data_IF_128886921684
#
_entry.id   IF_128886921684
#
_cell.length_a   1.000
_cell.length_b   1.000
_cell.length_c   1.000
_cell.angle_alpha   90.00
_cell.angle_beta   90.00
_cell.angle_gamma   90.00
#
_symmetry.space_group_name_H-M   'P 1'
#
loop_
_entity.id
_entity.type
_entity.pdbx_description
1 polymer ?
#
# COMPACT_ATOMS: atom_id res chain seq x y z
N UNK A 1 -27.96 2.38 0.79
CA UNK A 1 -27.04 4.31 0.79
C UNK A 1 -26.13 4.15 -1.02
N UNK A 2 -26.27 5.28 -1.01
CA UNK A 2 -25.71 5.53 -2.36
C UNK A 2 -24.35 5.18 -2.27
N UNK A 3 -23.59 4.69 -3.18
CA UNK A 3 -22.39 4.59 -3.59
C UNK A 3 -20.92 6.39 -3.12
N UNK A 4 -22.14 7.59 -3.70
CA UNK A 4 -21.19 8.62 -3.19
C UNK A 4 -21.01 8.69 -2.25
N UNK A 5 -21.69 8.59 -1.79
CA UNK A 5 -22.26 8.40 0.22
C UNK A 5 -21.33 7.92 0.58
N UNK A 6 -21.37 6.39 0.01
CA UNK A 6 -20.49 5.51 0.83
C UNK A 6 -18.75 5.64 0.88
N UNK A 7 -18.82 6.32 -0.23
CA UNK A 7 -17.04 6.81 -0.33
C UNK A 7 -16.83 8.04 0.30
N UNK A 8 -17.47 8.99 0.10
CA UNK A 8 -17.80 10.02 1.63
C UNK A 8 -16.99 9.81 2.60
N UNK A 9 -17.78 9.35 3.06
CA UNK A 9 -17.65 8.49 4.64
C UNK A 9 -16.70 7.82 5.20
N UNK A 10 -16.11 6.92 4.17
CA UNK A 10 -14.71 6.06 4.40
C UNK A 10 -13.70 6.99 3.81
N UNK A 11 -13.99 7.85 3.00
CA UNK A 11 -13.10 8.99 3.01
C UNK A 11 -12.74 10.14 4.08
N UNK A 12 -14.02 10.72 4.70
CA UNK A 12 -14.06 11.54 5.62
C UNK A 12 -12.98 10.62 7.25
N UNK A 13 -13.60 9.30 6.85
CA UNK A 13 -12.49 8.72 8.38
C UNK A 13 -11.29 8.14 8.03
N UNK A 14 -11.10 7.87 6.61
CA UNK A 14 -9.47 7.39 6.58
C UNK A 14 -8.52 7.86 6.09
N UNK A 15 -9.02 9.66 5.49
CA UNK A 15 -7.94 10.59 4.80
C UNK A 15 -7.93 11.56 6.68
N UNK A 16 -8.14 11.23 8.01
CA UNK A 16 -8.03 11.71 8.66
C UNK A 16 -7.58 11.49 10.39
N UNK A 17 -7.39 12.32 11.07
CA UNK A 17 -6.51 11.72 11.99
C UNK A 17 -7.79 10.81 13.10
N UNK A 18 -7.29 10.15 14.08
CA UNK A 18 -8.79 9.06 14.31
C UNK A 18 -9.58 10.08 15.33
N UNK A 19 -10.61 10.08 14.92
CA UNK A 19 -11.95 10.41 15.71
C UNK A 19 -13.20 9.67 16.40
N UNK A 20 -13.04 9.37 17.35
CA UNK A 20 -14.13 8.15 17.86
C UNK A 20 -15.17 8.50 17.22
N UNK A 21 -15.87 9.87 17.50
CA UNK A 21 -17.03 9.63 17.05
C UNK A 21 -17.40 9.55 15.72
N UNK A 22 -16.43 10.13 14.68
CA UNK A 22 -16.39 9.65 13.10
C UNK A 22 -15.82 8.10 12.99
N UNK A 23 -15.04 7.22 13.87
CA UNK A 23 -14.51 6.18 13.97
C UNK A 23 -15.96 5.04 14.28
N UNK A 24 -16.68 5.60 15.21
CA UNK A 24 -18.17 5.28 15.82
C UNK A 24 -19.08 5.42 14.56
N UNK A 25 -19.45 6.51 14.22
CA UNK A 25 -20.33 6.68 13.03
C UNK A 25 -19.77 5.62 12.14
N UNK A 26 -19.12 5.21 10.98
CA UNK A 26 -18.08 4.60 10.00
C UNK A 26 -18.54 3.31 10.23
N UNK A 27 -18.50 3.08 11.35
CA UNK A 27 -18.54 1.56 12.06
C UNK A 27 -20.12 0.96 12.23
N UNK A 28 -21.08 1.56 12.30
CA UNK A 28 -22.62 2.19 12.18
C UNK A 28 -22.75 2.12 11.19
N UNK A 29 -22.73 2.50 10.12
CA UNK A 29 -22.84 2.44 8.58
C UNK A 29 -22.14 1.15 8.14
N UNK A 30 -21.11 0.93 8.56
CA UNK A 30 -20.48 -0.32 8.23
C UNK A 30 -21.13 -1.85 8.43
N UNK A 31 -21.88 -2.07 9.30
CA UNK A 31 -22.65 -2.98 9.76
C UNK A 31 -24.40 -2.76 9.72
N UNK A 32 -24.34 -1.56 9.32
CA UNK A 32 -25.95 -1.11 9.42
C UNK A 32 -25.88 -1.20 11.09
N UNK A 33 -26.04 -2.16 12.13
CA UNK A 33 -26.55 -1.76 13.40
C UNK A 33 -25.10 -2.84 14.00
N UNK A 34 -25.20 -1.55 15.41
CA UNK A 34 -24.84 -2.38 16.36
C UNK A 34 -25.04 -2.39 17.78
N UNK A 35 -25.00 -3.03 18.81
CA UNK A 35 -25.50 -3.29 20.15
C UNK A 35 -24.61 -2.21 20.88
N UNK A 36 -25.13 -1.11 21.40
CA UNK A 36 -24.04 -0.19 21.93
C UNK A 36 -23.67 -0.44 22.96
N UNK A 37 -22.83 -1.44 23.89
CA UNK A 37 -22.32 -1.96 24.84
C UNK A 37 -20.95 -1.94 24.99
N UNK A 38 -20.90 -0.30 25.79
CA UNK A 38 -19.66 0.37 25.68
C UNK A 38 -18.72 -0.02 26.97
N UNK A 39 -17.36 -0.25 27.58
CA UNK A 39 -16.96 -0.55 28.20
C UNK A 39 -15.36 -0.46 28.13
N UNK A 40 -14.08 0.15 29.19
CA UNK A 40 -13.18 0.53 29.11
C UNK A 40 -12.21 -0.38 30.24
N UNK A 41 -11.20 -0.89 29.74
CA UNK A 41 -10.30 -1.67 30.13
C UNK A 41 -9.08 -0.55 30.41
N UNK A 42 -8.02 -0.86 31.39
CA UNK A 42 -6.98 0.65 31.70
C UNK A 42 -6.66 0.11 33.00
N UNK A 43 -4.78 0.38 33.13
CA UNK A 43 -4.13 0.57 34.65
C UNK A 43 -4.30 -0.86 34.74
N UNK A 44 -4.97 -1.13 36.21
CA UNK A 44 -4.84 -3.13 36.62
C UNK A 44 -5.58 -3.93 35.43
N UNK A 45 -6.82 -2.90 34.72
CA UNK A 45 -7.71 -4.07 34.26
C UNK A 45 -6.66 -4.54 32.71
N UNK A 46 -5.52 -4.27 32.02
CA UNK A 46 -4.76 -4.51 30.90
C UNK A 46 -3.68 -5.71 31.47
N UNK A 47 -3.20 -6.63 31.03
CA UNK A 47 -2.00 -7.55 31.51
C UNK A 47 -1.18 -7.00 31.69
N UNK A 48 0.09 -7.72 32.40
CA UNK A 48 1.19 -6.97 32.59
C UNK A 48 2.40 -7.17 31.14
N UNK A 49 2.12 -8.50 30.70
CA UNK A 49 2.16 -8.50 29.19
C UNK A 49 2.60 -7.73 28.27
N UNK A 50 1.11 -6.62 28.51
CA UNK A 50 0.81 -6.03 27.15
C UNK A 50 0.95 -4.44 27.34
N UNK A 51 0.75 -4.25 28.90
CA UNK A 51 0.93 -2.62 29.43
C UNK A 51 2.28 -1.57 28.74
N UNK A 52 3.41 -2.89 28.47
CA UNK A 52 4.59 -1.87 27.77
C UNK A 52 4.20 -1.38 26.64
N UNK A 53 3.21 -1.85 25.59
CA UNK A 53 2.91 -1.65 24.20
C UNK A 53 0.74 -0.85 24.62
N UNK A 54 0.31 -1.07 25.65
CA UNK A 54 -1.17 -1.04 25.33
C UNK A 54 -0.98 0.05 26.35
N UNK A 55 -2.06 1.07 26.34
CA UNK A 55 -2.32 1.74 27.11
C UNK A 55 -3.90 1.85 27.84
N UNK A 56 -4.82 1.81 26.69
CA UNK A 56 -5.99 1.41 27.10
C UNK A 56 -6.97 0.44 25.95
N UNK A 57 -7.86 -0.07 26.02
CA UNK A 57 -8.74 -0.45 25.31
C UNK A 57 -10.05 -0.13 25.73
N UNK A 58 -11.21 0.36 24.42
CA UNK A 58 -12.63 0.63 24.54
C UNK A 58 -13.12 -0.17 24.01
N UNK A 59 -14.31 -1.34 24.47
CA UNK A 59 -15.60 -1.53 23.68
C UNK A 59 -16.40 -0.49 23.52
N UNK A 60 -16.40 -0.15 21.72
CA UNK A 60 -17.96 0.84 21.28
C UNK A 60 -18.82 0.14 20.91
N UNK A 61 -19.04 -0.92 20.88
CA UNK A 61 -20.13 -1.95 20.27
C UNK A 61 -19.96 -3.38 20.15
N UNK A 62 -21.30 -3.51 19.99
CA UNK A 62 -21.21 -5.37 19.69
C UNK A 62 -21.85 -5.61 18.07
N UNK A 63 -21.56 -6.89 17.66
CA UNK A 63 -22.07 -7.24 16.49
C UNK A 63 -22.11 -8.53 16.55
N UNK A 64 -23.05 -8.82 15.84
CA UNK A 64 -23.60 -10.11 15.14
C UNK A 64 -24.00 -10.35 13.70
N UNK A 65 -23.45 -11.44 12.99
CA UNK A 65 -23.89 -11.92 11.92
C UNK A 65 -25.15 -12.74 11.90
N UNK A 66 -25.58 -13.28 13.20
CA UNK A 66 -26.06 -14.35 13.48
C UNK A 66 -25.69 -15.67 13.67
N UNK A 67 -24.51 -15.49 13.35
CA UNK A 67 -23.51 -17.21 13.63
C UNK A 67 -22.63 -16.78 14.36
N UNK A 68 -21.33 -15.64 14.34
CA UNK A 68 -20.25 -15.04 14.81
C UNK A 68 -20.53 -13.96 15.33
N UNK A 69 -19.96 -13.69 16.72
CA UNK A 69 -19.60 -12.83 17.59
C UNK A 69 -18.26 -11.75 17.03
N UNK A 70 -18.76 -10.26 16.66
CA UNK A 70 -17.53 -9.24 16.37
C UNK A 70 -17.40 -8.13 17.56
N UNK A 71 -17.03 -7.39 18.07
CA UNK A 71 -16.31 -6.88 19.21
C UNK A 71 -15.93 -5.00 18.37
N UNK A 72 -16.44 -4.58 18.46
CA UNK A 72 -15.74 -3.33 18.55
C UNK A 72 -15.18 -2.28 19.31
N UNK A 73 -13.77 -2.40 19.24
CA UNK A 73 -12.67 -1.56 19.90
C UNK A 73 -11.83 -0.72 19.38
N UNK A 74 -11.97 0.18 20.38
CA UNK A 74 -10.50 0.89 19.96
C UNK A 74 -9.57 1.00 20.72
N UNK A 75 -8.27 0.60 20.49
CA UNK A 75 -6.88 0.63 21.68
C UNK A 75 -6.07 1.94 21.13
N UNK A 76 -5.99 2.33 22.52
CA UNK A 76 -4.77 3.24 22.55
C UNK A 76 -3.38 2.90 23.13
N UNK A 77 -2.66 3.48 22.10
CA UNK A 77 -0.92 2.70 22.50
C UNK A 77 -0.28 3.56 23.12
N UNK A 78 1.05 3.03 23.84
CA UNK A 78 1.86 4.07 25.00
C UNK A 78 2.55 4.42 24.19
N UNK A 79 2.72 4.44 23.04
CA UNK A 79 4.22 4.97 22.33
C UNK A 79 3.97 5.40 21.07
N UNK A 80 4.08 6.53 20.31
CA UNK A 80 4.39 6.83 18.78
C UNK A 80 4.89 5.94 18.37
N UNK A 81 6.01 5.11 18.32
CA UNK A 81 6.57 4.03 17.39
C UNK A 81 5.62 2.82 17.59
N UNK A 82 4.42 2.80 18.26
CA UNK A 82 4.10 1.50 18.68
C UNK A 82 3.20 0.82 17.53
N UNK A 83 2.27 1.80 16.62
CA UNK A 83 1.66 1.25 15.64
C UNK A 83 2.41 0.62 14.55
N UNK A 84 3.56 1.03 14.51
CA UNK A 84 4.36 0.46 13.36
C UNK A 84 5.15 -0.84 14.18
N UNK A 85 5.48 -0.79 15.30
CA UNK A 85 6.92 -1.99 15.61
C UNK A 85 6.52 -2.87 16.56
N UNK A 86 5.11 -2.64 17.17
CA UNK A 86 4.40 -3.31 18.42
C UNK A 86 2.81 -4.10 17.45
N UNK A 87 2.98 -4.70 15.85
CA UNK A 87 2.01 -5.39 15.80
C UNK A 87 1.71 -6.70 15.96
N UNK A 88 2.67 -7.83 16.38
CA UNK A 88 2.86 -8.76 17.02
C UNK A 88 2.05 -8.63 18.61
N UNK A 89 2.30 -7.63 19.45
CA UNK A 89 1.48 -7.27 20.55
C UNK A 89 0.41 -6.88 20.23
N UNK A 90 -0.12 -6.18 19.49
CA UNK A 90 -1.31 -5.21 18.95
C UNK A 90 -2.13 -6.85 18.77
N UNK A 91 -1.99 -7.82 17.81
CA UNK A 91 -3.06 -9.04 17.68
C UNK A 91 -2.58 -9.71 18.69
N UNK A 92 -0.98 -10.12 19.73
CA UNK A 92 -1.66 -11.00 20.62
C UNK A 92 -2.80 -10.53 21.80
N UNK A 93 -2.76 -9.04 22.03
CA UNK A 93 -3.71 -8.53 23.07
C UNK A 93 -4.70 -8.75 22.52
N UNK A 94 -5.04 -8.34 21.35
CA UNK A 94 -6.83 -9.05 20.60
C UNK A 94 -7.10 -10.17 21.22
N UNK A 95 -6.50 -10.99 20.54
CA UNK A 95 -6.50 -12.38 21.09
C UNK A 95 -6.55 -12.64 21.88
N UNK A 96 -5.60 -12.36 23.16
CA UNK A 96 -6.23 -12.90 24.56
C UNK A 96 -7.82 -12.09 24.81
N UNK A 97 -7.81 -10.59 24.49
CA UNK A 97 -9.36 -10.13 24.47
C UNK A 97 -10.77 -11.00 23.86
N UNK A 98 -10.64 -11.68 22.65
CA UNK A 98 -11.03 -12.59 21.88
C UNK A 98 -11.40 -13.51 22.75
N UNK A 99 -10.13 -14.93 23.18
CA UNK A 99 -10.01 -15.62 24.34
C UNK A 99 -10.95 -15.58 25.40
N UNK A 100 -12.16 -14.84 25.33
CA UNK A 100 -12.70 -14.66 27.10
C UNK A 100 -11.86 -13.72 28.07
N UNK A 101 -11.13 -13.18 27.61
CA UNK A 101 -10.05 -12.11 28.52
C UNK A 101 -9.95 -12.42 29.62
N UNK A 102 -10.89 -11.70 30.84
CA UNK A 102 -10.94 -12.27 32.27
C UNK A 102 -11.77 -13.10 32.50
N UNK A 103 -12.13 -14.17 31.78
CA UNK A 103 -13.82 -14.68 32.01
C UNK A 103 -15.13 -14.88 31.70
N UNK A 104 -14.67 -13.76 30.34
CA UNK A 104 -15.79 -13.57 29.79
C UNK A 104 -15.99 -14.99 28.64
N UNK A 105 -17.05 -14.54 27.81
CA UNK A 105 -17.66 -15.26 26.18
C UNK A 105 -16.34 -15.10 25.60
N UNK A 106 -16.34 -16.30 24.40
CA UNK A 106 -15.16 -16.13 23.51
C UNK A 106 -16.09 -15.39 22.47
N UNK A 107 -15.04 -14.75 21.54
CA UNK A 107 -15.64 -14.45 20.17
C UNK A 107 -14.96 -14.51 19.01
N UNK A 108 -15.57 -14.47 18.47
CA UNK A 108 -15.00 -14.74 16.67
C UNK A 108 -13.90 -13.15 16.25
N UNK A 109 -14.18 -12.28 16.35
CA UNK A 109 -13.44 -11.28 15.49
C UNK A 109 -13.51 -10.44 16.34
N UNK A 110 -12.76 -9.35 16.23
CA UNK A 110 -12.65 -7.80 16.45
C UNK A 110 -12.30 -6.62 15.18
N UNK A 111 -13.16 -5.50 14.77
CA UNK A 111 -12.98 -4.60 14.29
C UNK A 111 -12.14 -3.89 15.31
N UNK A 112 -11.02 -3.46 14.95
CA UNK A 112 -10.05 -2.66 15.99
C UNK A 112 -9.87 -1.29 15.49
N UNK A 113 -9.71 -0.26 15.83
CA UNK A 113 -8.68 1.61 15.67
C UNK A 113 -7.78 1.28 16.36
N UNK A 114 -6.55 1.19 15.73
CA UNK A 114 -5.07 1.00 17.01
C UNK A 114 -4.94 2.92 16.64
N UNK A 115 -4.64 3.28 17.88
CA UNK A 115 -3.89 4.75 17.68
C UNK A 115 -3.25 4.86 18.87
N UNK A 116 -1.80 5.63 18.15
CA UNK A 116 -0.83 6.15 18.82
C UNK A 116 -0.82 6.87 19.28
N UNK A 117 -0.26 7.75 20.62
CA UNK A 117 -0.17 9.16 21.50
C UNK A 117 0.39 10.35 19.93
N UNK A 118 0.20 10.95 19.27
CA UNK A 118 0.94 12.19 18.68
C UNK A 118 0.80 12.07 17.06
N UNK A 119 0.47 10.67 16.63
CA UNK A 119 0.31 10.55 14.89
C UNK A 119 -1.19 10.76 14.85
N UNK A 120 -0.68 11.29 13.25
CA UNK A 120 -2.23 11.60 12.42
C UNK A 120 -2.34 10.47 11.95
N UNK A 121 -1.66 9.48 11.66
CA UNK A 121 -1.72 7.97 11.37
C UNK A 121 -2.37 7.17 12.10
N UNK A 122 -3.27 6.00 11.89
CA UNK A 122 -4.26 5.00 12.79
C UNK A 122 -4.27 4.02 11.86
N UNK A 123 -4.74 2.97 12.30
CA UNK A 123 -4.94 1.28 11.88
C UNK A 123 -6.38 0.54 12.47
N UNK A 124 -6.90 0.29 10.75
CA UNK A 124 -8.03 0.02 11.22
C UNK A 124 -7.94 -1.54 11.01
N UNK A 125 -8.22 -2.54 11.65
CA UNK A 125 -7.91 -4.14 11.82
C UNK A 125 -8.96 -4.61 11.82
N UNK A 126 -9.22 -5.63 10.99
CA UNK A 126 -9.47 -6.77 11.84
C UNK A 126 -9.10 -7.73 12.12
N UNK A 127 -9.30 -8.47 13.59
CA UNK A 127 -8.77 -9.53 14.23
C UNK A 127 -10.03 -10.76 14.49
N UNK A 128 -9.63 -11.81 13.38
CA UNK A 128 -10.01 -12.85 13.71
C UNK A 128 -9.27 -14.18 14.10
N UNK A 129 -9.90 -15.00 15.12
CA UNK A 129 -9.55 -16.50 15.51
C UNK A 129 -9.64 -17.75 14.59
N UNK A 130 -8.74 -18.20 14.77
CA UNK A 130 -8.44 -19.01 13.77
C UNK A 130 -9.02 -20.80 13.96
N UNK A 131 -10.02 -20.68 14.40
CA UNK A 131 -10.16 -22.12 15.12
C UNK A 131 -10.14 -23.42 14.18
N UNK A 132 -8.32 -23.58 15.15
CA UNK A 132 -8.40 -25.45 14.32
C UNK A 132 -9.12 -26.52 15.28
N UNK A 133 -10.20 -27.29 14.77
CA UNK A 133 -11.08 -28.60 15.59
C UNK A 133 -10.15 -29.68 14.47
N UNK A 134 -9.03 -30.17 15.91
CA UNK A 134 -8.80 -31.29 16.06
C UNK A 134 -10.08 -32.24 16.41
N UNK A 135 -10.47 -33.27 15.53
CA UNK A 135 -11.38 -34.71 16.57
C UNK A 135 -10.21 -35.45 16.83
N UNK A 136 -10.55 -35.78 18.21
CA UNK A 136 -9.79 -36.43 18.74
C UNK A 136 -10.09 -37.83 18.61
N UNK A 137 -8.97 -38.98 18.56
CA UNK A 137 -9.55 -40.85 18.29
C UNK A 137 -10.99 -41.31 18.87
N UNK A 138 -11.57 -40.55 19.81
CA UNK A 138 -13.15 -41.25 20.45
C UNK A 138 -13.99 -40.33 20.21
N UNK A 139 -13.88 -39.57 18.88
CA UNK A 139 -15.25 -38.68 18.60
C UNK A 139 -15.65 -37.93 19.48
N UNK A 140 -14.93 -37.30 20.62
CA UNK A 140 -15.13 -36.24 21.87
C UNK A 140 -14.18 -34.77 20.88
N UNK A 141 -15.31 -33.99 20.26
CA UNK A 141 -14.38 -32.76 19.91
C UNK A 141 -13.86 -31.82 21.32
N UNK A 142 -12.61 -32.26 21.29
CA UNK A 142 -11.73 -31.34 22.52
C UNK A 142 -10.74 -30.36 21.65
N UNK A 143 -11.60 -29.42 22.06
CA UNK A 143 -10.92 -28.07 21.60
C UNK A 143 -9.65 -27.89 22.51
N UNK A 144 -8.55 -27.87 22.14
CA UNK A 144 -7.64 -28.36 22.33
C UNK A 144 -7.40 -26.74 22.71
N UNK A 145 -6.61 -26.31 24.23
CA UNK A 145 -6.41 -24.74 24.28
C UNK A 145 -4.96 -24.49 24.11
N UNK A 146 -4.46 -25.35 23.11
CA UNK A 146 -3.41 -24.62 22.52
C UNK A 146 -3.55 -23.63 21.32
N UNK A 147 -3.07 -22.36 21.91
CA UNK A 147 -3.34 -21.34 21.51
C UNK A 147 -3.85 -20.97 20.06
N UNK A 148 -5.08 -20.61 19.90
CA UNK A 148 -5.73 -20.50 18.68
C UNK A 148 -5.40 -19.07 17.78
N UNK A 149 -4.39 -19.73 16.93
CA UNK A 149 -3.72 -18.46 16.08
C UNK A 149 -5.18 -17.61 15.98
N UNK A 150 -4.94 -15.70 16.44
CA UNK A 150 -5.70 -14.71 15.72
C UNK A 150 -4.71 -14.18 14.30
N UNK A 151 -5.86 -14.36 13.51
CA UNK A 151 -5.39 -13.06 12.50
C UNK A 151 -5.00 -12.07 12.09
N UNK A 152 -4.57 -11.50 12.00
CA UNK A 152 -4.70 -9.91 11.62
C UNK A 152 -4.78 -8.91 10.25
N UNK A 153 -5.44 -8.33 9.77
CA UNK A 153 -5.65 -7.67 8.84
C UNK A 153 -5.49 -6.47 8.83
N UNK A 154 -4.99 -5.27 8.28
CA UNK A 154 -4.93 -3.76 8.53
C UNK A 154 -4.74 -3.05 7.20
N UNK A 155 -5.75 -1.99 7.09
CA UNK A 155 -5.36 -0.63 6.78
C UNK A 155 -4.93 0.38 7.24
N UNK A 156 -3.49 0.75 6.98
CA UNK A 156 -3.14 2.00 7.61
C UNK A 156 -3.65 3.28 6.72
N UNK A 157 -3.72 4.43 7.56
CA UNK A 157 -4.85 5.47 7.19
C UNK A 157 -4.94 6.68 8.31
N UNK A 158 -5.15 7.81 7.84
CA UNK A 158 -4.96 9.11 8.41
C UNK A 158 -4.67 9.90 7.21
N UNK A 159 -3.95 11.13 7.75
CA UNK A 159 -4.17 12.25 6.94
C UNK A 159 -2.52 12.13 5.69
N UNK A 160 -1.72 11.13 5.93
CA UNK A 160 -0.71 11.11 5.08
C UNK A 160 -1.04 9.74 4.00
N UNK A 161 -1.95 9.12 4.44
CA UNK A 161 -2.38 7.79 3.65
C UNK A 161 -3.68 8.16 2.74
N UNK A 162 -3.46 7.91 1.62
CA UNK A 162 -5.04 7.64 0.44
C UNK A 162 -5.58 6.61 1.17
N UNK A 163 -6.75 6.92 0.95
CA UNK A 163 -8.08 6.02 1.10
C UNK A 163 -8.63 4.95 -0.32
N UNK A 164 -8.20 5.17 -1.52
CA UNK A 164 -8.71 4.78 -2.54
C UNK A 164 -9.18 2.64 -2.41
N UNK A 165 -7.77 2.28 -1.90
CA UNK A 165 -8.02 0.82 -1.72
C UNK A 165 -9.37 0.64 -0.87
N UNK A 166 -8.82 1.30 -0.01
CA UNK A 166 -10.07 1.35 1.38
C UNK A 166 -11.47 1.53 0.89
N UNK A 167 -11.75 2.98 0.17
CA UNK A 167 -13.02 3.00 0.10
C UNK A 167 -13.31 1.62 -1.28
N UNK A 168 -12.81 1.30 -2.71
CA UNK A 168 -12.76 0.09 -3.29
C UNK A 168 -13.24 -0.81 -2.56
N UNK A 169 -12.35 -1.50 -1.42
CA UNK A 169 -13.23 -2.91 -0.85
C UNK A 169 -14.37 -2.56 -0.11
N UNK A 170 -14.27 -1.59 1.18
CA UNK A 170 -15.07 -0.93 1.87
C UNK A 170 -16.46 -0.78 1.37
N UNK A 171 -16.58 0.15 0.21
CA UNK A 171 -17.75 0.38 -0.12
C UNK A 171 -18.97 -0.05 -0.58
N UNK A 172 -18.54 -1.85 -1.20
CA UNK A 172 -19.39 -2.13 -1.04
C UNK A 172 -20.55 -2.74 -0.40
N UNK A 173 -19.93 -3.10 1.03
CA UNK A 173 -20.53 -2.92 2.13
C UNK A 173 -21.13 -2.46 2.78
N UNK A 174 -20.83 -0.80 2.91
CA UNK A 174 -21.11 0.23 3.63
C UNK A 174 -22.36 0.87 2.47
N UNK A 175 -22.59 0.66 1.51
CA UNK A 175 -23.22 0.96 0.26
C UNK A 175 -24.49 0.13 0.86
N UNK A 176 -24.75 -1.36 0.93
CA UNK A 176 -25.80 -2.10 0.88
C UNK A 176 -26.36 -2.02 3.03
N UNK A 177 -27.11 -0.81 2.88
CA UNK A 177 -28.23 -0.71 3.91
C UNK A 177 -29.20 -1.45 4.27
N UNK A 178 -29.53 -2.72 3.11
CA UNK A 178 -30.56 -3.90 3.13
C UNK A 178 -30.37 -4.80 4.40
N UNK A 179 -29.08 -5.50 4.27
CA UNK A 179 -28.09 -6.51 4.52
C UNK A 179 -27.04 -5.88 5.79
N UNK A 180 -27.46 -6.81 6.56
CA UNK A 180 -25.96 -6.98 7.86
C UNK A 180 -25.12 -7.67 6.99
N UNK A 181 -23.66 -7.62 7.31
CA UNK A 181 -22.41 -8.01 6.44
C UNK A 181 -22.22 -9.37 7.50
N UNK A 182 -21.60 -10.44 6.56
CA UNK A 182 -21.26 -11.54 7.22
C UNK A 182 -19.40 -11.20 7.35
N UNK A 183 -19.11 -12.07 8.64
CA UNK A 183 -18.03 -11.95 9.02
C UNK A 183 -16.89 -12.35 7.67
N UNK A 184 -17.44 -13.33 6.86
CA UNK A 184 -16.92 -13.59 5.64
C UNK A 184 -16.92 -12.53 4.47
N UNK A 185 -17.99 -11.49 4.41
CA UNK A 185 -17.61 -10.32 3.32
C UNK A 185 -17.15 -9.61 4.47
N UNK A 186 -16.82 -9.25 5.26
CA UNK A 186 -15.77 -8.21 6.17
C UNK A 186 -13.94 -8.73 5.72
N UNK A 187 -13.96 -9.54 6.18
CA UNK A 187 -12.95 -10.81 6.02
C UNK A 187 -11.90 -10.23 5.00
N UNK A 188 -13.04 -10.47 3.93
CA UNK A 188 -13.00 -10.11 1.97
C UNK A 188 -12.43 -8.85 1.44
N UNK A 189 -13.44 -8.08 2.55
CA UNK A 189 -12.71 -6.83 2.31
C UNK A 189 -11.54 -6.39 2.41
N UNK A 190 -10.77 -7.07 3.47
CA UNK A 190 -8.95 -6.71 4.07
C UNK A 190 -8.67 -7.84 3.46
N UNK A 191 -9.29 -8.27 2.37
CA UNK A 191 -8.68 -9.88 1.73
C UNK A 191 -7.47 -8.80 0.55
N UNK A 192 -5.93 -9.13 0.84
CA UNK A 192 -5.24 -7.82 0.02
C UNK A 192 -4.40 -8.86 -1.16
N UNK A 193 -5.15 -10.25 -1.42
CA UNK A 193 -4.66 -10.87 -2.68
C UNK A 193 -5.39 -10.42 -4.04
N UNK A 194 -6.46 -9.54 -4.00
CA UNK A 194 -7.19 -8.78 -4.60
C UNK A 194 -6.41 -8.05 -4.68
N UNK A 195 -6.31 -6.98 -4.07
CA UNK A 195 -5.36 -5.42 -4.60
C UNK A 195 -4.00 -5.64 -4.94
N UNK A 196 -3.31 -6.70 -4.70
CA UNK A 196 -2.19 -6.94 -5.28
C UNK A 196 -2.49 -7.72 -6.67
N UNK A 197 -3.47 -8.36 -7.36
CA UNK A 197 -3.81 -8.76 -8.30
C UNK A 197 -4.04 -7.64 -9.30
N UNK A 198 -4.84 -7.09 -8.47
CA UNK A 198 -5.80 -5.27 -9.16
C UNK A 198 -4.25 -4.98 -9.90
N UNK A 199 -3.41 -4.31 -8.82
CA UNK A 199 -1.83 -3.69 -9.07
C UNK A 199 -1.37 -3.78 -9.95
N UNK A 200 -1.06 -5.51 -10.10
CA UNK A 200 0.36 -6.14 -11.07
C UNK A 200 -0.63 -5.94 -12.65
N UNK A 201 -1.81 -6.27 -12.29
CA UNK A 201 -2.93 -5.92 -13.97
C UNK A 201 -2.60 -4.38 -14.39
N UNK A 202 -2.99 -3.33 -13.04
CA UNK A 202 -2.37 -2.12 -13.63
C UNK A 202 -0.80 -1.81 -13.96
N UNK A 203 0.00 -2.12 -13.75
CA UNK A 203 1.85 -2.32 -13.33
C UNK A 203 1.97 -2.77 -14.69
N UNK A 204 1.41 -4.19 -15.43
CA UNK A 204 1.77 -4.25 -16.42
C UNK A 204 0.91 -3.30 -17.35
N UNK A 205 -0.11 -2.71 -17.57
CA UNK A 205 -0.70 -2.33 -18.59
C UNK A 205 0.25 -0.94 -18.76
N UNK A 206 0.61 -0.40 -17.21
CA UNK A 206 1.82 0.85 -17.56
C UNK A 206 3.12 0.05 -17.65
N UNK A 207 3.42 -1.01 -17.62
CA UNK A 207 4.69 -1.25 -18.68
C UNK A 207 4.27 -1.60 -20.17
N UNK A 208 3.22 -1.96 -20.75
CA UNK A 208 3.04 -1.87 -21.90
C UNK A 208 3.00 -0.20 -22.96
N UNK A 209 2.56 0.76 -22.15
CA UNK A 209 2.54 1.71 -22.85
C UNK A 209 3.61 2.80 -22.29
N UNK A 210 4.32 2.02 -21.41
CA UNK A 210 5.45 2.93 -21.34
C UNK A 210 6.42 2.43 -22.17
N UNK A 211 6.59 1.27 -22.74
CA UNK A 211 7.61 0.78 -23.71
C UNK A 211 6.55 1.20 -24.88
N UNK A 212 5.68 1.52 -25.59
CA UNK A 212 5.38 1.82 -26.54
C UNK A 212 5.45 3.58 -27.07
N UNK A 213 5.21 3.86 -25.99
CA UNK A 213 5.75 5.26 -25.69
C UNK A 213 7.50 5.55 -26.25
N UNK A 214 7.99 4.88 -25.78
CA UNK A 214 9.60 5.07 -25.55
C UNK A 214 9.92 4.34 -27.64
N UNK A 215 9.25 3.40 -27.62
CA UNK A 215 8.83 2.93 -29.38
C UNK A 215 8.79 3.91 -30.08
N UNK A 216 7.75 4.94 -30.08
CA UNK A 216 7.31 5.98 -30.60
C UNK A 216 8.41 7.07 -30.92
N UNK A 217 8.94 7.42 -29.72
CA UNK A 217 10.49 8.45 -29.16
C UNK A 217 11.05 7.85 -29.82
N UNK A 218 12.19 6.70 -30.01
CA UNK A 218 13.12 5.93 -30.59
C UNK A 218 12.84 6.22 -32.09
N UNK A 219 11.46 5.60 -32.13
CA UNK A 219 11.60 5.65 -33.89
C UNK A 219 11.44 7.44 -34.82
N UNK A 220 11.09 8.32 -33.83
CA UNK A 220 11.39 9.64 -34.11
C UNK A 220 12.66 10.79 -33.89
N UNK A 221 13.42 10.02 -33.45
CA UNK A 221 14.52 10.97 -32.94
C UNK A 221 16.09 9.99 -33.65
N UNK A 222 16.87 10.71 -34.25
CA UNK A 222 17.86 9.98 -34.92
C UNK A 222 19.26 9.69 -34.04
N UNK A 223 18.90 10.82 -33.49
CA UNK A 223 20.29 11.16 -32.55
C UNK A 223 20.03 9.94 -31.59
N UNK A 224 18.85 10.05 -30.51
CA UNK A 224 18.34 8.47 -29.75
C UNK A 224 18.66 7.20 -30.02
N UNK A 225 18.12 7.53 -31.32
CA UNK A 225 18.07 5.84 -32.19
C UNK A 225 19.54 5.42 -32.26
N UNK A 226 20.49 6.12 -32.50
CA UNK A 226 22.02 5.96 -32.70
C UNK A 226 22.81 5.35 -31.21
N UNK A 227 22.77 6.47 -29.94
CA UNK A 227 23.09 6.31 -29.20
C UNK A 227 22.39 4.85 -28.70
N UNK A 228 21.11 4.54 -28.76
CA UNK A 228 20.54 3.19 -28.12
C UNK A 228 21.32 1.94 -28.56
N UNK A 229 20.89 2.19 -30.05
CA UNK A 229 22.02 1.08 -30.86
C UNK A 229 23.69 0.73 -30.51
N UNK A 230 24.45 1.96 -30.16
CA UNK A 230 25.46 1.81 -30.11
C UNK A 230 26.02 1.60 -28.34
N UNK A 231 24.94 1.65 -27.54
CA UNK A 231 25.13 1.47 -26.55
C UNK A 231 24.03 -0.04 -25.92
N UNK A 232 23.21 -0.27 -27.06
CA UNK A 232 22.49 -1.76 -26.72
C UNK A 232 21.32 -1.10 -25.71
N UNK A 233 20.75 -0.58 -25.83
CA UNK A 233 19.33 -0.20 -25.21
C UNK A 233 18.15 -0.58 -25.64
N UNK A 234 17.86 -1.02 -24.92
CA UNK A 234 16.21 -1.60 -25.62
C UNK A 234 15.35 -1.19 -25.06
N UNK A 235 13.82 -0.74 -25.47
CA UNK A 235 12.81 0.33 -25.02
C UNK A 235 11.80 -0.97 -24.13
N UNK A 236 12.20 -2.25 -23.90
CA UNK A 236 11.77 -3.13 -22.93
C UNK A 236 12.47 -3.20 -21.60
N UNK A 237 13.31 -2.98 -21.56
CA UNK A 237 14.30 -2.84 -20.64
C UNK A 237 14.41 -1.64 -20.04
N UNK A 238 14.36 -0.75 -20.62
CA UNK A 238 14.43 0.97 -20.50
C UNK A 238 12.89 0.57 -19.69
N UNK A 239 11.92 0.68 -20.27
CA UNK A 239 10.47 0.65 -19.79
C UNK A 239 10.51 -0.04 -18.08
N UNK A 240 10.77 -1.29 -18.23
CA UNK A 240 10.89 -2.34 -17.12
C UNK A 240 11.57 -1.48 -15.70
N UNK A 241 12.88 -0.76 -16.26
CA UNK A 241 14.03 -0.31 -15.27
C UNK A 241 13.15 1.47 -15.09
N UNK A 242 12.23 1.98 -15.85
CA UNK A 242 12.01 3.12 -14.99
C UNK A 242 10.50 3.02 -14.20
N UNK A 243 9.97 2.24 -14.59
CA UNK A 243 8.97 1.90 -13.46
C UNK A 243 9.46 1.25 -12.36
N UNK A 244 10.54 0.10 -12.46
CA UNK A 244 11.41 -0.03 -11.86
C UNK A 244 11.80 1.18 -10.26
N UNK A 245 12.55 1.99 -10.95
CA UNK A 245 12.98 3.10 -10.47
C UNK A 245 11.51 3.64 -9.79
N UNK A 246 10.74 4.37 -10.20
CA UNK A 246 9.69 4.72 -9.87
C UNK A 246 9.09 4.07 -8.89
N UNK A 247 8.79 2.90 -8.80
CA UNK A 247 7.68 2.15 -7.55
C UNK A 247 8.78 1.92 -7.00
N UNK A 248 9.98 1.57 -6.42
CA UNK A 248 11.02 1.77 -5.75
C UNK A 248 10.90 2.90 -4.75
N UNK A 249 11.01 4.38 -5.37
CA UNK A 249 11.04 5.57 -4.43
C UNK A 249 9.21 5.43 -3.77
N UNK A 250 8.33 5.18 -4.43
CA UNK A 250 6.96 5.05 -4.29
C UNK A 250 7.08 4.04 -2.52
N UNK A 251 8.04 3.04 -2.25
CA UNK A 251 8.32 2.49 -1.18
C UNK A 251 9.00 3.64 -0.25
N UNK A 252 10.16 3.95 -0.50
CA UNK A 252 11.05 4.67 0.13
C UNK A 252 10.50 5.63 0.60
N UNK A 253 9.49 7.07 -0.18
CA UNK A 253 9.33 8.08 0.35
C UNK A 253 8.15 7.69 1.05
N UNK A 254 8.02 6.65 2.49
CA UNK A 254 7.05 6.10 3.14
C UNK A 254 8.00 6.65 4.40
N UNK A 255 9.24 6.44 4.34
CA UNK A 255 9.81 6.48 5.10
C UNK A 255 10.11 8.28 5.76
N UNK A 256 9.96 8.72 4.58
CA UNK A 256 9.86 10.61 4.79
C UNK A 256 11.48 10.73 4.79
N UNK A 257 12.33 10.05 3.85
CA UNK A 257 13.44 10.16 3.44
C UNK A 257 13.85 11.23 2.32
N UNK A 258 12.61 11.50 1.29
CA UNK A 258 12.67 13.10 0.43
C UNK A 258 12.82 13.70 0.44
N UNK A 259 12.95 14.97 0.19
CA UNK A 259 12.46 16.34 0.46
C UNK A 259 13.44 16.65 1.91
N UNK A 260 14.12 16.31 2.61
CA UNK A 260 14.45 16.49 3.58
C UNK A 260 15.41 17.74 3.78
N UNK A 261 14.43 18.81 4.56
CA UNK A 261 15.11 20.14 4.58
C UNK A 261 16.26 19.98 4.73
N UNK A 262 17.35 21.44 5.01
CA UNK A 262 19.47 21.10 5.02
C UNK A 262 19.36 20.99 6.43
N UNK A 263 18.64 21.46 7.74
CA UNK A 263 18.93 20.52 9.24
C UNK A 263 18.09 20.44 9.82
N UNK A 264 17.32 19.56 9.26
CA UNK A 264 16.53 18.59 9.69
C UNK A 264 16.90 17.23 9.58
N UNK A 265 16.09 16.40 10.58
CA UNK A 265 16.49 15.23 10.48
C UNK A 265 15.37 13.69 9.26
N UNK A 266 16.14 12.69 9.17
CA UNK A 266 15.92 12.14 8.30
C UNK A 266 14.68 11.76 8.58
N UNK A 267 13.10 11.31 7.94
CA UNK A 267 11.73 10.78 8.28
C UNK A 267 11.06 12.41 8.64
N UNK A 268 11.44 13.40 8.32
CA UNK A 268 10.40 14.49 8.31
C UNK A 268 10.45 15.55 6.85
N UNK A 269 10.74 14.52 5.66
CA UNK A 269 10.46 14.78 4.04
C UNK A 269 9.11 14.41 4.01
N UNK A 270 8.84 14.59 2.59
CA UNK A 270 7.81 14.25 2.26
C UNK A 270 7.22 12.57 1.90
N UNK A 271 6.06 12.54 2.31
CA UNK A 271 5.53 10.57 2.05
C UNK A 271 4.80 10.99 0.48
N UNK A 272 4.74 12.10 -0.14
CA UNK A 272 4.48 11.89 -1.24
C UNK A 272 5.48 12.53 -2.42
N UNK A 273 6.73 12.11 -2.18
CA UNK A 273 7.72 13.39 -3.07
C UNK A 273 7.88 13.26 -4.17
N UNK A 274 7.24 12.23 -5.25
CA UNK A 274 7.17 12.35 -6.44
C UNK A 274 6.01 13.03 -7.24
N UNK A 275 5.45 13.31 -6.36
CA UNK A 275 3.99 13.60 -6.56
C UNK A 275 3.89 15.61 -6.43
N UNK A 276 5.05 15.66 -5.13
CA UNK A 276 5.02 17.13 -5.10
C UNK A 276 6.17 17.53 -6.13
N UNK A 277 6.94 16.67 -6.68
CA UNK A 277 8.18 16.82 -7.60
C UNK A 277 6.81 17.03 -9.18
N UNK A 278 6.08 16.12 -9.54
CA UNK A 278 5.20 16.46 -10.47
C UNK A 278 4.17 17.74 -10.67
N UNK A 279 3.48 18.15 -9.59
CA UNK A 279 3.11 19.00 -9.25
C UNK A 279 3.79 20.80 -9.44
N UNK A 280 5.08 20.09 -9.71
CA UNK A 280 5.60 21.41 -9.78
C UNK A 280 6.09 22.16 -8.21
N UNK A 281 5.85 21.36 -7.13
CA UNK A 281 5.68 22.51 -5.82
C UNK A 281 7.14 22.45 -5.43
N UNK A 282 8.05 21.48 -6.13
CA UNK A 282 9.40 21.76 -5.60
C UNK A 282 10.52 22.42 -6.65
N UNK A 283 10.20 22.10 -8.26
CA UNK A 283 11.12 22.73 -8.77
C UNK A 283 9.90 23.20 -10.39
N UNK A 284 10.40 24.30 -11.06
CA UNK A 284 9.40 24.26 -12.43
C UNK A 284 10.59 23.22 -13.65
N UNK A 285 9.93 22.46 -14.19
CA UNK A 285 10.12 21.99 -15.67
C UNK A 285 9.19 22.17 -16.37
N UNK A 286 9.63 21.92 -17.88
CA UNK A 286 8.93 21.65 -18.70
C UNK A 286 8.42 19.76 -19.59
N UNK A 287 9.85 19.10 -18.95
CA UNK A 287 9.67 17.51 -19.42
C UNK A 287 9.87 16.98 -18.05
N UNK A 288 9.03 16.06 -17.43
CA UNK A 288 9.25 15.45 -16.07
C UNK A 288 10.25 13.91 -15.96
N UNK A 289 10.49 13.72 -17.60
CA UNK A 289 11.59 12.52 -17.36
C UNK A 289 12.81 13.29 -17.23
N UNK A 290 13.16 14.46 -18.35
CA UNK A 290 14.31 14.10 -18.42
C UNK A 290 14.94 15.98 -17.44
N UNK A 291 14.10 16.37 -17.25
CA UNK A 291 14.11 17.36 -15.69
C UNK A 291 14.52 17.27 -14.79
N UNK A 292 13.79 16.20 -13.97
CA UNK A 292 13.46 15.30 -12.60
C UNK A 292 13.71 13.89 -12.52
N UNK A 293 13.36 13.17 -13.20
CA UNK A 293 13.80 11.86 -13.23
C UNK A 293 15.31 11.67 -13.25
N UNK A 294 15.62 12.19 -14.62
CA UNK A 294 16.79 11.74 -15.07
C UNK A 294 18.26 12.39 -13.88
N UNK A 295 17.69 13.46 -13.23
CA UNK A 295 18.72 14.18 -12.13
C UNK A 295 18.47 13.32 -11.07
N UNK A 296 16.83 12.62 -10.61
CA UNK A 296 16.44 12.17 -9.45
C UNK A 296 17.98 10.75 -9.45
N UNK A 297 16.97 10.13 -10.77
CA UNK A 297 17.76 8.67 -10.29
C UNK A 297 19.30 8.75 -10.70
N UNK A 298 20.03 9.53 -11.64
CA UNK A 298 21.26 9.44 -12.25
C UNK A 298 21.75 10.36 -11.71
N UNK A 299 21.50 11.28 -11.04
CA UNK A 299 23.06 12.21 -9.58
C UNK A 299 22.06 12.16 -9.00
N UNK A 300 21.43 12.76 -8.06
CA UNK A 300 21.01 12.40 -6.49
C UNK A 300 21.05 11.15 -6.21
N UNK A 301 20.49 10.14 -6.69
CA UNK A 301 20.42 8.82 -5.67
C UNK A 301 21.51 7.89 -6.40
N UNK A 302 22.20 7.92 -7.09
CA UNK A 302 23.05 7.04 -7.87
C UNK A 302 24.62 8.11 -7.49
N UNK A 303 25.03 9.00 -6.82
CA UNK A 303 25.99 9.21 -6.45
C UNK A 303 26.00 10.03 -4.80
N UNK A 304 27.30 9.10 -4.47
CA UNK A 304 27.50 9.36 -2.68
C UNK A 304 27.42 11.28 -2.87
N UNK A 305 26.72 11.65 -1.67
CA UNK A 305 26.72 13.24 -1.12
C UNK A 305 27.04 13.52 0.29
N UNK A 306 27.39 12.44 0.96
CA UNK A 306 27.41 11.88 2.34
C UNK A 306 28.28 13.49 3.01
N UNK A 307 29.32 13.44 2.56
CA UNK A 307 30.26 14.79 2.14
C UNK A 307 29.77 16.47 2.71
N UNK A 308 28.57 16.32 2.14
CA UNK A 308 28.01 17.52 2.21
C UNK A 308 26.43 17.94 2.78
N UNK A 309 26.24 16.67 3.80
CA UNK A 309 24.85 15.88 3.97
C UNK A 309 24.02 15.47 3.13
N UNK A 310 24.36 14.86 2.24
CA UNK A 310 22.96 14.86 1.08
C UNK A 310 22.43 15.54 0.60
N UNK A 311 23.27 16.88 0.84
CA UNK A 311 22.04 17.89 -0.14
C UNK A 311 22.09 17.88 -1.91
N UNK A 312 21.57 18.23 -2.15
CA UNK A 312 21.14 18.02 -3.34
C UNK A 312 20.55 19.84 -3.80
N UNK A 313 21.47 20.03 -4.75
CA UNK A 313 21.25 21.54 -5.50
C UNK A 313 19.93 21.84 -6.23
N UNK A 314 19.87 20.75 -6.98
CA UNK A 314 18.69 20.94 -7.52
C UNK A 314 17.09 20.49 -7.38
N UNK A 315 17.11 20.06 -6.52
CA UNK A 315 16.22 19.73 -5.75
C UNK A 315 15.85 20.34 -4.57
N UNK A 316 16.85 21.17 -3.76
CA UNK A 316 17.42 21.96 -2.94
C UNK A 316 16.85 21.15 -1.84
N UNK A 317 17.08 20.05 -1.58
CA UNK A 317 16.62 19.01 -0.10
C UNK A 317 17.81 18.24 -0.25
N UNK A 318 17.74 17.80 1.15
CA UNK A 318 18.45 16.32 1.28
C UNK A 318 18.05 15.23 0.59
N UNK A 319 18.31 14.17 -0.55
CA UNK A 319 18.43 13.08 -0.71
C UNK A 319 19.41 11.71 -0.51
N UNK A 320 18.93 10.70 -0.29
CA UNK A 320 19.62 9.93 0.36
C UNK A 320 20.46 9.14 -0.64
N UNK A 321 21.82 8.62 -0.56
CA UNK A 321 22.57 7.79 -1.58
C UNK A 321 21.88 6.25 -1.48
N UNK A 322 21.97 5.83 -2.94
CA UNK A 322 20.85 4.24 -2.88
C UNK A 322 21.52 3.27 -3.57
N UNK A 323 23.29 3.69 -3.43
CA UNK A 323 23.86 2.77 -4.36
C UNK A 323 23.84 2.62 -5.89
N UNK A 324 24.88 2.87 -6.95
CA UNK A 324 24.31 2.47 -8.50
C UNK A 324 23.75 0.99 -8.68
N UNK A 325 23.20 0.45 -9.65
CA UNK A 325 22.66 -0.24 -10.15
C UNK A 325 21.29 -0.19 -10.55
N UNK A 326 20.54 0.27 -9.27
CA UNK A 326 18.77 0.52 -10.41
C UNK A 326 19.24 2.07 -10.67
N UNK A 327 19.39 2.81 -10.28
CA UNK A 327 19.54 3.60 -10.49
C UNK A 327 21.16 4.46 -11.14
N UNK A 328 21.45 3.70 -12.12
CA UNK A 328 22.11 4.28 -12.96
C UNK A 328 21.81 4.03 -14.34
N UNK A 329 21.89 4.72 -15.55
CA UNK A 329 22.07 5.14 -16.85
C UNK A 329 21.74 3.88 -17.85
N UNK A 330 20.99 3.15 -18.65
CA UNK A 330 20.43 1.97 -18.41
C UNK A 330 22.12 1.99 -19.96
N UNK A 331 22.55 1.07 -19.80
CA UNK A 331 23.68 0.81 -21.11
C UNK A 331 24.45 2.21 -20.68
N UNK A 332 24.84 2.84 -19.97
CA UNK A 332 25.29 4.25 -20.02
C UNK A 332 25.45 5.26 -21.53
N UNK A 333 23.74 5.26 -21.51
CA UNK A 333 23.34 5.89 -22.34
C UNK A 333 23.94 7.44 -22.02
N UNK A 334 23.77 8.51 -22.98
CA UNK A 334 24.05 10.12 -22.72
C UNK A 334 23.00 10.65 -22.28
N UNK A 335 22.56 10.69 -21.16
CA UNK A 335 21.48 11.26 -20.85
C UNK A 335 21.24 12.44 -20.34
N UNK A 336 22.87 13.26 -20.38
CA UNK A 336 23.28 14.51 -20.31
C UNK A 336 23.22 15.35 -21.28
N UNK A 337 23.42 14.86 -22.73
CA UNK A 337 23.24 14.89 -23.86
C UNK A 337 21.85 14.23 -24.96
N UNK A 338 21.55 13.36 -24.90
CA UNK A 338 19.87 12.73 -24.98
C UNK A 338 18.84 13.33 -24.27
N UNK A 339 18.18 14.46 -24.43
CA UNK A 339 16.56 14.43 -24.07
C UNK A 339 15.78 13.54 -24.81
N UNK A 340 15.41 12.46 -23.91
CA UNK A 340 14.30 11.46 -24.35
C UNK A 340 12.98 12.29 -23.59
N UNK A 341 12.06 12.79 -24.20
CA UNK A 341 10.98 13.53 -24.54
C UNK A 341 9.77 12.49 -24.33
N UNK A 342 9.89 11.89 -23.05
CA UNK A 342 8.33 10.79 -22.78
C UNK A 342 7.66 11.99 -22.45
N UNK A 343 6.30 12.18 -23.03
CA UNK A 343 5.74 13.05 -22.53
C UNK A 343 5.04 13.19 -20.95
N UNK A 344 4.65 13.74 -20.48
CA UNK A 344 4.25 14.22 -19.13
C UNK A 344 2.56 13.25 -18.78
N UNK A 345 1.63 13.14 -19.58
CA UNK A 345 0.68 12.73 -19.55
C UNK A 345 1.13 10.81 -19.49
N UNK A 346 2.07 10.26 -19.69
CA UNK A 346 2.18 9.13 -19.45
C UNK A 346 2.30 8.78 -17.85
N UNK A 347 3.14 10.33 -16.99
CA UNK A 347 3.08 10.02 -15.50
C UNK A 347 1.90 9.98 -14.88
N UNK A 348 1.34 11.52 -15.13
CA UNK A 348 0.13 12.09 -14.60
C UNK A 348 -1.14 12.98 -15.92
N UNK A 349 -2.51 12.72 -15.96
CA UNK A 349 -3.00 12.99 -16.48
C UNK A 349 -4.76 13.15 -16.21
N UNK A 350 -5.14 13.73 -16.64
CA UNK A 350 -7.51 14.02 -16.66
C UNK A 350 -7.90 13.13 -17.12
N UNK A 351 -7.69 11.73 -17.84
CA UNK A 351 -8.37 10.84 -18.31
C UNK A 351 -8.95 10.09 -17.66
N UNK A 352 -10.56 10.32 -17.46
CA UNK A 352 -11.26 9.23 -16.63
C UNK A 352 -11.47 7.70 -17.26
N UNK A 353 -10.95 6.88 -16.09
CA UNK A 353 -10.78 5.46 -16.09
C UNK A 353 -12.00 4.51 -16.43
N UNK A 354 -12.47 3.29 -16.81
CA UNK A 354 -13.70 2.53 -16.66
C UNK A 354 -14.27 2.53 -15.45
N UNK A 355 -13.64 2.48 -14.67
CA UNK A 355 -13.59 2.67 -13.14
C UNK A 355 -14.29 3.99 -12.07
N UNK A 356 -14.28 4.85 -13.17
CA UNK A 356 -14.13 6.52 -12.50
C UNK A 356 -13.42 7.40 -12.15
N UNK A 357 -12.43 6.95 -12.13
CA UNK A 357 -10.97 7.72 -11.16
C UNK A 357 -10.85 9.00 -12.46
N UNK A 358 -10.01 9.76 -11.71
CA UNK A 358 -9.02 10.67 -12.38
C UNK A 358 -7.97 10.22 -12.76
N UNK A 359 -7.13 10.48 -14.01
CA UNK A 359 -5.85 10.46 -14.49
C UNK A 359 -5.91 8.77 -14.69
N UNK A 360 -4.53 8.28 -15.51
CA UNK A 360 -4.50 6.70 -15.99
C UNK A 360 -2.86 6.98 -15.69
N UNK A 361 -1.92 7.83 -15.89
CA UNK A 361 -0.65 7.89 -15.64
C UNK A 361 0.37 6.82 -14.57
N UNK A 362 1.45 6.76 -14.68
CA UNK A 362 2.17 6.29 -13.92
C UNK A 362 1.88 6.62 -12.16
N UNK A 363 2.07 7.22 -11.94
CA UNK A 363 1.83 8.45 -10.91
C UNK A 363 0.25 8.30 -10.28
N UNK A 364 -0.82 8.50 -10.77
CA UNK A 364 -1.87 8.24 -11.02
C UNK A 364 -2.26 7.31 -10.62
N UNK A 365 -1.84 5.94 -10.69
CA UNK A 365 -2.36 4.59 -10.74
C UNK A 365 -1.61 4.67 -9.30
N UNK A 366 0.02 4.54 -9.22
CA UNK A 366 1.04 4.41 -8.05
C UNK A 366 -0.02 5.12 -6.78
N UNK A 367 -0.61 6.26 -6.83
CA UNK A 367 -1.20 7.11 -5.63
C UNK A 367 -2.54 6.80 -5.50
N UNK A 368 -3.10 5.47 -5.96
CA UNK A 368 -4.12 4.63 -5.59
C UNK A 368 -3.93 3.78 -4.49
N UNK A 369 -2.98 3.19 -4.51
CA UNK A 369 -2.46 2.50 -3.85
C UNK A 369 -1.53 2.66 -2.59
N UNK A 370 -1.57 1.81 -1.70
CA UNK A 370 -1.10 2.21 -0.08
C UNK A 370 0.17 1.29 -0.26
N UNK A 371 1.74 1.64 -0.05
CA UNK A 371 3.13 0.99 0.04
C UNK A 371 3.14 0.88 1.19
N UNK A 372 3.96 -0.42 1.48
CA UNK A 372 4.81 -0.82 2.68
C UNK A 372 5.94 -1.14 2.48
N UNK A 373 7.01 -0.81 3.57
CA UNK A 373 8.60 -1.37 3.55
C UNK A 373 8.23 -2.77 4.05
N UNK A 374 7.05 -2.97 4.63
CA UNK A 374 6.86 -4.35 5.90
C UNK A 374 6.23 -5.60 4.93
N UNK A 375 7.07 -6.37 5.10
CA UNK A 375 6.63 -7.68 4.22
C UNK A 375 5.53 -8.05 5.37
N UNK A 376 4.70 -8.85 4.61
CA UNK A 376 3.28 -9.57 5.38
C UNK A 376 4.17 -10.95 5.86
N UNK A 377 3.46 -11.16 6.79
CA UNK A 377 3.77 -12.28 8.22
C UNK A 377 2.56 -13.18 8.26
N UNK A 378 2.80 -14.43 8.62
CA UNK A 378 1.65 -15.46 7.92
C UNK A 378 0.76 -15.02 8.65
N UNK A 379 0.40 -14.55 10.15
CA UNK A 379 -0.93 -14.46 11.18
C UNK A 379 -0.94 -12.64 10.71
N UNK A 380 0.32 -11.76 9.90
CA UNK A 380 -0.70 -10.47 9.90
C UNK A 380 -0.08 -10.34 8.92
N UNK A 381 -1.57 -9.20 7.81
CA UNK A 381 -1.31 -8.87 6.78
C UNK A 381 -1.85 -7.70 7.01
N UNK A 382 -0.88 -6.45 5.86
CA UNK A 382 -1.68 -5.34 5.34
C UNK A 382 -2.11 -5.15 4.47
N UNK A 383 -2.75 -4.14 4.27
CA UNK A 383 -3.50 -4.08 3.10
C UNK A 383 -3.07 -3.34 2.10
N UNK A 384 -1.88 -2.84 1.63
CA UNK A 384 -1.03 -2.56 1.09
C UNK A 384 -0.23 -3.48 0.35
N UNK A 385 0.59 -2.59 -0.49
CA UNK A 385 1.39 -3.54 -1.79
C UNK A 385 2.84 -3.58 -0.92
N UNK A 386 3.45 -4.44 -1.25
CA UNK A 386 5.11 -4.91 -0.26
C UNK A 386 5.76 -5.19 -1.05
N UNK A 387 6.95 -5.27 -0.70
CA UNK A 387 8.23 -5.60 -1.65
C UNK A 387 8.39 -7.03 -2.18
N UNK A 388 7.81 -8.06 -1.43
CA UNK A 388 7.47 -9.02 -1.86
C UNK A 388 6.52 -9.81 -2.94
N UNK A 389 5.25 -9.02 -2.96
CA UNK A 389 4.33 -9.20 -3.94
C UNK A 389 5.06 -8.09 -5.37
N UNK A 390 5.86 -7.15 -5.43
CA UNK A 390 6.42 -6.36 -6.16
C UNK A 390 8.10 -7.44 -6.49
N UNK A 391 8.19 -8.10 -6.27
CA UNK A 391 9.27 -9.29 -6.30
C UNK A 391 8.83 -10.57 -7.41
N UNK A 392 7.68 -10.68 -6.78
CA UNK A 392 6.95 -11.61 -8.01
C UNK A 392 6.25 -11.14 -8.93
N UNK A 393 6.42 -9.90 -9.15
CA UNK A 393 5.65 -9.41 -10.22
C UNK A 393 7.09 -8.85 -11.32
N UNK A 394 8.15 -8.56 -10.75
CA UNK A 394 9.37 -8.49 -11.50
C UNK A 394 9.84 -9.59 -11.73
N UNK A 395 9.72 -10.98 -11.61
CA UNK A 395 9.78 -12.25 -11.90
C UNK A 395 9.36 -12.35 -13.38
N UNK A 396 8.04 -12.07 -13.25
CA UNK A 396 6.86 -12.66 -14.28
C UNK A 396 7.71 -11.41 -14.99
N UNK A 397 7.67 -10.51 -15.44
CA UNK A 397 8.33 -9.32 -16.43
C UNK A 397 9.49 -9.24 -16.53
N UNK A 398 10.48 -9.71 -15.83
CA UNK A 398 11.84 -10.34 -16.40
C UNK A 398 11.78 -11.31 -17.34
N UNK A 399 10.62 -12.50 -17.53
CA UNK A 399 10.42 -13.24 -18.32
C UNK A 399 9.80 -13.00 -19.67
N UNK A 400 9.85 -11.18 -20.14
CA UNK A 400 9.22 -10.38 -21.02
C UNK A 400 10.94 -9.85 -21.57
N UNK A 401 11.23 -10.32 -22.97
CA UNK A 401 12.04 -10.05 -23.07
C UNK A 401 12.03 -9.42 -24.80
N UNK A 402 12.85 -8.44 -25.33
CA UNK A 402 12.71 -7.89 -26.53
C UNK A 402 12.68 -9.35 -27.81
N UNK A 403 13.20 -10.09 -27.53
CA UNK A 403 12.85 -11.33 -28.43
C UNK A 403 11.33 -11.49 -28.46
N UNK A 404 10.87 -12.18 -27.32
CA UNK A 404 9.40 -12.08 -27.21
C UNK A 404 8.30 -11.52 -27.03
N UNK A 405 8.45 -9.98 -26.30
CA UNK A 405 7.54 -9.20 -26.53
C UNK A 405 6.49 -8.84 -27.35
N UNK A 406 6.57 -9.09 -28.63
CA UNK A 406 5.58 -9.30 -29.60
C UNK A 406 4.69 -10.01 -29.04
N UNK A 407 5.07 -11.68 -29.37
CA UNK A 407 4.31 -12.69 -29.17
C UNK A 407 3.47 -12.39 -27.31
N UNK A 408 4.07 -11.98 -26.66
CA UNK A 408 3.48 -11.58 -25.27
C UNK A 408 2.32 -10.56 -25.78
N UNK A 409 2.75 -9.35 -26.49
CA UNK A 409 0.93 -8.26 -26.70
C UNK A 409 -0.07 -9.06 -27.24
N UNK A 410 0.63 -10.52 -28.22
CA UNK A 410 -0.72 -10.85 -28.85
C UNK A 410 -1.17 -11.81 -28.31
N UNK A 411 -0.39 -12.47 -27.21
CA UNK A 411 -1.26 -13.48 -26.09
C UNK A 411 -2.21 -12.64 -25.16
N UNK A 412 -2.02 -11.39 -25.02
CA UNK A 412 -2.81 -10.69 -24.32
C UNK A 412 -3.56 -10.27 -25.06
N UNK A 413 -3.34 -9.41 -26.44
CA UNK A 413 -5.10 -9.08 -27.24
C UNK A 413 -5.89 -10.60 -27.25
N UNK A 414 -5.48 -11.53 -27.54
CA UNK A 414 -6.46 -12.84 -27.61
C UNK A 414 -7.44 -13.09 -26.21
N UNK A 415 -6.90 -12.59 -25.29
CA UNK A 415 -8.36 -12.53 -24.44
C UNK A 415 -8.37 -13.67 -23.81
N UNK A 416 -7.33 -15.09 -24.07
CA UNK A 416 -7.53 -16.00 -23.43
C UNK A 416 -6.83 -16.01 -21.81
N UNK A 417 -7.53 -16.13 -20.69
CA UNK A 417 -6.88 -15.78 -19.29
C UNK A 417 -5.70 -16.70 -19.16
N UNK A 418 -5.03 -16.15 -18.79
CA UNK A 418 -3.64 -16.93 -17.97
C UNK A 418 -2.76 -17.50 -19.59
N UNK A 419 -2.71 -16.96 -21.02
CA UNK A 419 -2.25 -17.00 -21.93
C UNK A 419 -0.60 -16.82 -21.80
N UNK A 420 -0.34 -14.91 -20.78
CA UNK A 420 0.85 -14.74 -20.42
C UNK A 420 1.31 -16.10 -19.46
N UNK A 421 0.75 -16.55 -18.56
CA UNK A 421 1.74 -17.38 -17.64
C UNK A 421 2.88 -18.22 -18.08
N UNK A 422 2.51 -18.52 -20.23
CA UNK A 422 3.30 -19.48 -21.19
C UNK A 422 5.08 -18.39 -20.68
N UNK A 423 4.88 -17.68 -20.50
CA UNK A 423 6.50 -16.42 -20.68
C UNK A 423 7.09 -16.87 -19.33
N UNK A 424 6.07 -17.38 -18.46
CA UNK A 424 7.36 -17.29 -17.12
C UNK A 424 7.59 -18.56 -16.91
N UNK A 425 8.03 -19.76 -17.49
CA UNK A 425 8.34 -21.07 -17.38
C UNK A 425 9.52 -21.16 -17.62
#
# INVERSE_FOLDING_TARGET
>A
MDKHQARKIIKETFESPFEKSRFTSFVKNLLNQIEDASFTYQGIYIPDAYKPTISSLERIGKYSDGEHHIDILFVQLKKETSLERARTMQRNFIAWYLNGSRGGELKDAALVAFVSPGEEDWRFSLVKMDYRFEESKTGKIKVKEEFTPARRWSFLVGSNEASHTAQSRLMPIVADDEHNPTLEQIENAFDIETVSKEFFLKYRDLFIRTKEELDKFVASDAKVRADFAAKGVDTVNFAKKLLGQIVFLYFLQKKGWFGVERDKEWGTGSKRFLRDLFDKEILPYDNFFNKVLEPLFYDALARDKSDIDHWNEHFKSKIPFLNGGLFDPIGNYDWVHTDINIPNELFSNTVKTKEGDIGNGILDIFDRYNFTVKEDEPLEKEVAIDPEMLGKAYEKFNAIRPDNYAEYQAALKSGQKGSENKFNK
#
